data_IF_283963071082
#
_entry.id   IF_283963071082
#
_cell.length_a   1.000
_cell.length_b   1.000
_cell.length_c   1.000
_cell.angle_alpha   90.00
_cell.angle_beta   90.00
_cell.angle_gamma   90.00
#
_symmetry.space_group_name_H-M   'P 1'
#
loop_
_entity.id
_entity.type
_entity.pdbx_description
1 polymer ?
#
# COMPACT_ATOMS: atom_id res chain seq x y z
N UNK A 1 -12.40 4.06 -16.10
CA UNK A 1 -13.48 3.96 -14.41
C UNK A 1 -11.71 3.79 -14.23
N UNK A 2 -11.59 4.24 -12.81
CA UNK A 2 -10.71 3.41 -11.82
C UNK A 2 -11.39 3.21 -10.63
N UNK A 3 -10.59 2.18 -9.86
CA UNK A 3 -11.11 1.47 -8.71
C UNK A 3 -9.93 2.41 -7.57
N UNK A 4 -10.22 2.76 -6.84
CA UNK A 4 -9.38 3.28 -5.44
C UNK A 4 -9.34 2.28 -4.72
N UNK A 5 -8.38 2.19 -3.60
CA UNK A 5 -8.24 1.22 -2.19
C UNK A 5 -7.34 1.86 -1.45
N UNK A 6 -8.23 2.28 -0.15
CA UNK A 6 -7.69 3.05 0.66
C UNK A 6 -7.17 2.33 1.84
N UNK A 7 -5.71 2.21 1.92
CA UNK A 7 -5.40 1.72 3.16
C UNK A 7 -4.43 2.22 4.41
N UNK A 8 -5.05 1.73 5.58
CA UNK A 8 -4.60 2.64 7.19
C UNK A 8 -4.16 1.28 7.72
N UNK A 9 -2.68 2.07 8.40
CA UNK A 9 -1.92 1.13 9.01
C UNK A 9 -1.85 1.71 10.67
N UNK A 10 -1.73 1.11 11.62
CA UNK A 10 -0.94 1.16 12.73
C UNK A 10 -0.12 0.43 13.28
N UNK A 11 1.51 1.37 13.73
CA UNK A 11 2.73 0.83 12.78
C UNK A 11 2.71 0.07 14.38
N UNK A 12 3.93 -0.84 14.70
CA UNK A 12 4.51 -1.52 15.66
C UNK A 12 5.06 0.00 16.40
N UNK A 13 5.35 -0.56 17.84
CA UNK A 13 5.91 0.96 18.43
C UNK A 13 7.13 0.60 17.87
N UNK A 14 8.29 1.71 17.65
CA UNK A 14 9.07 2.07 17.43
C UNK A 14 9.72 1.89 15.85
N UNK A 15 8.42 1.71 15.04
CA UNK A 15 8.91 0.90 13.72
C UNK A 15 8.86 2.24 12.78
N UNK A 16 7.67 3.47 13.13
CA UNK A 16 7.25 4.76 11.82
C UNK A 16 8.78 4.93 11.02
N UNK A 17 9.82 5.70 11.96
CA UNK A 17 10.94 6.11 10.57
C UNK A 17 11.41 4.72 9.57
N UNK A 18 10.99 3.12 10.46
CA UNK A 18 11.59 2.32 9.58
C UNK A 18 11.20 1.95 8.68
N UNK A 19 9.52 2.60 8.41
CA UNK A 19 8.53 1.63 7.83
C UNK A 19 8.17 2.84 6.78
N UNK A 20 8.73 3.97 7.39
CA UNK A 20 8.44 5.20 5.64
C UNK A 20 9.92 4.97 4.79
N UNK A 21 11.28 4.73 5.26
CA UNK A 21 12.46 4.82 4.53
C UNK A 21 12.14 3.58 3.78
N UNK A 22 11.05 1.99 4.57
CA UNK A 22 10.94 0.88 3.62
C UNK A 22 9.93 0.98 2.47
N UNK A 23 8.61 1.76 2.59
CA UNK A 23 7.65 2.32 2.05
C UNK A 23 8.11 3.30 0.39
N UNK A 24 8.88 4.47 1.17
CA UNK A 24 9.60 5.16 0.05
C UNK A 24 10.42 3.95 -0.71
N UNK A 25 11.45 3.57 -0.48
CA UNK A 25 12.57 2.35 -1.06
C UNK A 25 11.45 1.68 -2.37
N UNK A 26 10.29 1.01 -2.17
CA UNK A 26 9.89 -0.04 -2.74
C UNK A 26 8.72 0.39 -2.98
N UNK A 27 7.74 0.92 -2.46
CA UNK A 27 6.10 1.07 -3.30
C UNK A 27 6.42 1.55 -4.04
N UNK A 28 7.03 2.71 -4.44
CA UNK A 28 6.83 3.88 -5.40
C UNK A 28 7.34 3.18 -6.74
N UNK A 29 8.11 1.88 -6.81
CA UNK A 29 8.58 1.22 -7.49
C UNK A 29 8.15 -0.01 -8.18
N UNK A 30 7.20 -0.89 -7.36
CA UNK A 30 7.02 -2.28 -7.34
C UNK A 30 5.67 -1.96 -7.61
N UNK A 31 4.60 -0.94 -7.01
CA UNK A 31 3.24 -0.89 -7.29
C UNK A 31 3.18 -0.62 -8.85
N UNK A 32 3.59 0.28 -9.24
CA UNK A 32 3.27 1.27 -10.79
C UNK A 32 3.87 -0.26 -11.69
N UNK A 33 4.77 -0.71 -11.21
CA UNK A 33 5.55 -1.86 -12.23
C UNK A 33 4.14 -2.79 -12.09
N UNK A 34 3.97 -2.95 -11.36
CA UNK A 34 2.47 -3.69 -11.53
C UNK A 34 1.38 -3.66 -11.96
N UNK A 35 1.15 -1.80 -12.36
CA UNK A 35 -0.24 -1.37 -12.57
C UNK A 35 -0.85 -0.43 -12.15
N UNK A 36 -0.02 -0.41 -10.51
CA UNK A 36 -0.95 0.82 -10.01
C UNK A 36 -0.39 1.99 -9.84
N UNK A 37 -1.30 3.43 -10.03
CA UNK A 37 -0.92 4.55 -9.14
C UNK A 37 -1.28 4.59 -7.75
N UNK A 38 -0.20 5.41 -7.58
CA UNK A 38 -0.01 5.66 -6.03
C UNK A 38 -0.77 6.81 -5.55
N UNK A 39 -2.19 6.84 -5.40
CA UNK A 39 -2.98 8.47 -5.30
C UNK A 39 -2.61 9.41 -4.28
N UNK A 40 -2.11 9.00 -2.92
CA UNK A 40 -0.83 9.86 -1.79
C UNK A 40 -0.67 8.53 -1.29
N UNK A 41 0.10 9.02 -0.17
CA UNK A 41 0.64 9.04 0.94
C UNK A 41 1.08 9.72 1.86
N UNK A 42 0.50 9.46 3.29
CA UNK A 42 0.98 10.39 4.66
C UNK A 42 1.10 9.38 5.94
N UNK A 43 1.94 9.88 6.69
CA UNK A 43 2.30 9.51 7.74
C UNK A 43 1.63 10.39 8.69
N UNK A 44 1.08 9.30 9.94
CA UNK A 44 0.35 10.55 11.04
C UNK A 44 1.13 9.97 12.20
N UNK A 45 2.50 10.75 12.95
CA UNK A 45 3.50 10.20 13.42
C UNK A 45 2.62 10.78 14.94
N UNK A 46 1.78 11.17 15.42
CA UNK A 46 0.90 11.49 16.19
C UNK A 46 0.58 10.62 17.11
N UNK A 47 -0.05 9.25 15.99
CA UNK A 47 -0.88 8.02 16.29
C UNK A 47 0.24 7.07 15.76
N UNK A 48 1.57 7.34 14.95
CA UNK A 48 2.16 6.28 14.83
C UNK A 48 0.70 4.99 13.70
N UNK A 49 0.77 6.22 12.80
CA UNK A 49 -0.54 5.03 11.63
C UNK A 49 0.52 5.90 10.52
N UNK A 50 0.26 5.01 9.16
CA UNK A 50 0.31 5.32 8.05
C UNK A 50 -0.98 5.06 7.19
N UNK A 51 -1.46 6.46 5.94
CA UNK A 51 -2.32 5.75 5.10
C UNK A 51 -1.92 6.20 3.67
N UNK A 52 -2.23 5.08 2.95
CA UNK A 52 -1.92 5.66 1.58
C UNK A 52 -3.07 5.22 0.60
N UNK A 53 -3.38 5.36 -0.72
CA UNK A 53 -4.30 4.62 -1.79
C UNK A 53 -3.45 4.42 -2.53
N UNK A 54 -3.96 3.20 -3.35
CA UNK A 54 -3.33 2.94 -4.48
C UNK A 54 -4.85 2.89 -5.46
N UNK A 55 -4.52 3.22 -6.49
CA UNK A 55 -5.70 2.73 -7.88
C UNK A 55 -5.34 1.97 -8.82
N UNK A 56 -6.29 1.18 -9.61
CA UNK A 56 -6.20 0.50 -11.07
C UNK A 56 -7.16 1.04 -11.75
N UNK A 57 -6.56 0.87 -12.71
CA UNK A 57 -8.05 0.89 -14.28
C UNK A 57 -8.95 0.03 -14.41
N UNK A 58 -10.00 -0.01 -14.65
CA UNK A 58 -11.17 -1.22 -14.31
C UNK A 58 -12.12 -0.81 -13.58
N UNK A 59 -12.76 -1.66 -12.84
CA UNK A 59 -13.70 -2.05 -11.97
C UNK A 59 -13.16 -3.06 -10.66
N UNK A 60 -13.87 -3.21 -9.61
CA UNK A 60 -13.15 -3.55 -8.57
C UNK A 60 -12.97 -4.94 -8.91
N UNK A 61 -13.57 -6.06 -10.00
CA UNK A 61 -13.06 -6.94 -9.76
C UNK A 61 -11.63 -6.88 -10.46
N UNK A 62 -11.69 -6.11 -11.96
CA UNK A 62 -10.52 -5.68 -12.26
C UNK A 62 -9.13 -5.62 -11.67
N UNK A 63 -9.84 -4.62 -10.33
CA UNK A 63 -8.73 -4.04 -9.67
C UNK A 63 -8.25 -5.20 -8.35
N UNK A 64 -8.83 -6.06 -8.06
CA UNK A 64 -9.01 -7.47 -7.04
C UNK A 64 -8.41 -8.37 -8.10
N UNK A 65 -8.35 -8.36 -9.19
CA UNK A 65 -7.26 -9.51 -10.03
C UNK A 65 -5.87 -8.65 -9.70
N UNK A 66 -5.87 -7.76 -10.04
CA UNK A 66 -4.04 -7.41 -10.06
C UNK A 66 -3.67 -7.24 -9.22
N UNK A 67 -4.46 -7.00 -7.76
CA UNK A 67 -4.10 -7.48 -6.58
C UNK A 67 -3.20 -8.93 -6.42
N UNK A 68 -3.99 -9.67 -6.73
CA UNK A 68 -3.72 -11.36 -6.78
C UNK A 68 -2.58 -11.63 -7.42
N UNK A 69 -2.10 -10.66 -8.60
CA UNK A 69 -1.19 -11.03 -9.49
C UNK A 69 -0.17 -10.09 -8.69
N UNK A 70 -0.06 -8.72 -8.14
CA UNK A 70 0.76 -8.81 -7.56
C UNK A 70 1.42 -9.06 -6.27
N UNK A 71 0.68 -9.54 -5.62
CA UNK A 71 1.05 -10.43 -4.48
C UNK A 71 1.79 -11.51 -4.13
N UNK A 72 1.71 -12.27 -5.92
CA UNK A 72 2.21 -13.52 -6.27
C UNK A 72 3.66 -12.88 -7.16
N UNK A 73 3.92 -11.43 -7.10
CA UNK A 73 5.26 -11.38 -7.89
C UNK A 73 6.42 -11.19 -7.21
N UNK A 74 7.30 -11.15 -7.57
CA UNK A 74 8.60 -11.06 -7.41
C UNK A 74 9.02 -9.73 -6.76
N UNK A 75 8.65 -8.76 -7.74
CA UNK A 75 8.58 -7.46 -6.97
C UNK A 75 8.34 -7.30 -5.86
N UNK A 76 7.28 -7.69 -5.26
CA UNK A 76 6.52 -8.01 -4.19
C UNK A 76 7.30 -8.40 -3.44
N UNK A 77 8.04 -9.93 -3.93
CA UNK A 77 8.47 -10.81 -3.12
C UNK A 77 10.25 -10.32 -2.32
N UNK A 78 10.58 -9.51 -3.52
CA UNK A 78 11.88 -8.57 -2.65
C UNK A 78 11.38 -7.64 -1.96
N UNK A 79 10.56 -6.93 -2.17
CA UNK A 79 10.30 -5.75 -1.39
C UNK A 79 10.14 -6.25 0.43
N UNK A 80 9.50 -7.46 0.92
CA UNK A 80 9.50 -8.07 2.17
C UNK A 80 10.58 -9.28 2.06
N UNK A 81 11.28 -9.69 1.43
CA UNK A 81 12.37 -10.44 2.18
C UNK A 81 13.18 -9.62 3.15
N UNK A 82 13.00 -10.33 3.90
CA UNK A 82 14.08 -10.03 5.26
C UNK A 82 13.42 -9.39 6.22
N UNK A 83 11.88 -8.48 5.87
CA UNK A 83 11.72 -7.49 6.41
C UNK A 83 11.14 -7.64 7.80
N UNK A 84 10.71 -7.15 8.73
CA UNK A 84 10.56 -7.47 10.31
C UNK A 84 9.10 -7.17 9.79
N UNK A 85 7.90 -7.68 10.72
CA UNK A 85 6.44 -7.11 10.21
C UNK A 85 6.40 -5.97 11.40
N UNK A 86 6.22 -4.81 10.75
CA UNK A 86 6.22 -3.08 11.02
C UNK A 86 4.49 -3.25 11.42
N UNK A 87 3.86 -3.83 10.86
CA UNK A 87 2.07 -3.18 10.38
C UNK A 87 1.73 -4.30 12.04
N UNK A 88 0.79 -3.60 12.92
CA UNK A 88 -0.22 -4.21 13.96
C UNK A 88 -1.00 -4.35 13.57
N UNK A 89 -1.42 -3.55 12.93
CA UNK A 89 -3.41 -3.57 12.29
C UNK A 89 -3.31 -2.65 11.35
N UNK A 90 -4.28 -3.03 10.30
CA UNK A 90 -4.42 -2.87 9.10
C UNK A 90 -6.69 -2.71 8.91
N UNK A 91 -6.33 -1.02 8.28
CA UNK A 91 -7.85 -1.45 7.71
C UNK A 91 -7.44 -1.11 5.98
N UNK A 92 -8.33 -2.17 4.65
CA UNK A 92 -8.01 -1.99 3.66
C UNK A 92 -9.45 -2.10 3.25
N UNK A 93 -9.64 -0.81 2.36
CA UNK A 93 -11.32 -0.74 1.35
C UNK A 93 -11.46 -0.32 0.60
N UNK A 94 -12.12 -0.84 -0.39
CA UNK A 94 -12.40 0.27 -1.92
C UNK A 94 -13.03 1.67 -1.07
N UNK A 95 -13.15 2.82 -2.07
CA UNK A 95 -13.40 3.81 -1.49
C UNK A 95 -14.10 4.76 -2.73
N UNK A 96 -14.93 5.28 -2.83
CA UNK A 96 -15.42 5.98 -4.25
C UNK A 96 -14.79 7.28 -3.83
N UNK A 97 -14.30 7.89 -5.24
CA UNK A 97 -13.54 9.17 -4.99
C UNK A 97 -15.16 10.29 -5.25
N UNK A 98 -15.11 11.07 -4.20
CA UNK A 98 -16.35 12.25 -4.28
C UNK A 98 -15.60 13.17 -4.90
N UNK A 99 -14.66 13.72 -4.27
CA UNK A 99 -14.22 14.97 -5.17
C UNK A 99 -12.69 15.76 -6.30
#
# INVERSE_FOLDING_TARGET
MKTIQLRRYALVDGEYDAFLAWWREWMPRVRPAAGFAIEFAYGLPETNEFVWAVSAEGDPDAFLAREEVYLASEGRAEAFAGQPQRVAAYNVRLVDEIA
#
